data_IF_545050175907
#
_entry.id   IF_545050175907
#
_cell.length_a   1.000
_cell.length_b   1.000
_cell.length_c   1.000
_cell.angle_alpha   90.00
_cell.angle_beta   90.00
_cell.angle_gamma   90.00
#
_symmetry.space_group_name_H-M   'P 1'
#
loop_
_entity.id
_entity.type
_entity.pdbx_description
1 polymer ?
#
# COMPACT_ATOMS: atom_id res chain seq x y z
N UNK A 1 10.05 19.82 20.99
CA UNK A 1 9.61 18.41 19.95
C UNK A 1 9.83 19.07 18.74
N UNK A 2 9.89 18.71 17.42
CA UNK A 2 9.66 19.40 16.16
C UNK A 2 8.41 18.64 15.75
N UNK A 3 8.19 19.82 14.70
CA UNK A 3 6.48 19.25 14.23
C UNK A 3 7.35 18.31 12.50
N UNK A 4 6.57 17.21 12.33
CA UNK A 4 6.77 16.53 11.18
C UNK A 4 6.61 17.41 9.86
N UNK A 5 7.90 17.47 9.08
CA UNK A 5 8.09 18.21 7.98
C UNK A 5 7.65 16.99 6.64
N UNK A 6 6.93 17.74 5.87
CA UNK A 6 7.09 17.14 4.53
C UNK A 6 7.55 17.44 3.38
N UNK A 7 7.91 16.45 2.63
CA UNK A 7 9.36 17.01 1.42
C UNK A 7 8.58 16.15 0.62
N UNK A 8 9.61 16.31 -0.41
CA UNK A 8 9.55 15.20 -1.73
C UNK A 8 8.33 16.02 -2.80
N UNK A 9 7.80 16.82 -2.95
CA UNK A 9 6.36 17.43 -3.47
C UNK A 9 6.45 17.29 -5.01
N UNK A 10 7.56 17.60 -5.33
CA UNK A 10 7.97 17.90 -6.81
C UNK A 10 6.88 16.80 -8.10
N UNK A 11 6.47 15.53 -7.62
CA UNK A 11 6.25 14.38 -8.44
C UNK A 11 4.91 14.47 -7.75
N UNK A 12 3.90 15.10 -7.06
CA UNK A 12 3.01 14.90 -7.15
C UNK A 12 1.88 15.57 -8.19
N UNK A 13 1.14 14.24 -7.93
CA UNK A 13 -0.38 14.26 -9.26
C UNK A 13 -1.77 14.04 -8.41
N UNK A 14 -2.55 14.07 -9.40
CA UNK A 14 -4.22 14.23 -8.79
C UNK A 14 -4.22 12.58 -9.03
N UNK A 15 -4.73 11.71 -7.58
CA UNK A 15 -5.29 10.39 -7.50
C UNK A 15 -6.50 10.54 -6.66
N UNK A 16 -6.44 9.11 -6.32
CA UNK A 16 -7.50 8.79 -5.51
C UNK A 16 -6.95 9.22 -4.27
N UNK A 17 -8.32 9.66 -3.13
CA UNK A 17 -8.15 9.70 -1.72
C UNK A 17 -7.26 9.26 -1.05
N UNK A 18 -7.33 7.51 -1.35
CA UNK A 18 -7.05 6.71 -0.36
C UNK A 18 -5.26 6.60 -0.80
N UNK A 19 -4.90 6.99 -1.65
CA UNK A 19 -3.52 6.57 -2.30
C UNK A 19 -2.12 6.97 -1.25
N UNK A 20 -2.08 8.17 -0.42
CA UNK A 20 -1.16 8.55 0.11
C UNK A 20 -1.26 7.97 1.69
N UNK A 21 -2.18 7.54 2.09
CA UNK A 21 -2.73 6.77 2.90
C UNK A 21 -2.52 4.97 2.86
N UNK A 22 -2.58 4.89 1.79
CA UNK A 22 -2.40 3.60 1.41
C UNK A 22 -0.39 3.56 1.21
N UNK A 23 0.00 4.26 0.53
CA UNK A 23 1.77 4.40 0.23
C UNK A 23 2.07 4.52 1.94
N UNK A 24 1.50 4.35 2.73
CA UNK A 24 1.93 4.91 4.21
C UNK A 24 1.81 3.59 5.08
N UNK A 25 0.69 2.92 4.54
CA UNK A 25 0.34 1.85 5.32
C UNK A 25 0.72 0.88 5.04
N UNK A 26 1.03 0.70 3.38
CA UNK A 26 1.24 -0.56 2.70
C UNK A 26 3.14 -0.69 2.93
N UNK A 27 3.74 0.06 3.30
CA UNK A 27 4.98 0.18 3.66
C UNK A 27 5.91 -0.76 3.96
N UNK A 28 6.94 -1.50 3.30
CA UNK A 28 7.02 -2.44 3.89
C UNK A 28 8.38 -2.56 4.44
N UNK A 29 9.39 -0.98 4.73
CA UNK A 29 10.28 -0.39 5.70
C UNK A 29 9.73 -0.92 7.09
N UNK A 30 8.41 -0.83 7.49
CA UNK A 30 8.16 -0.60 8.71
C UNK A 30 7.38 -1.51 8.97
N UNK A 31 6.73 -2.72 7.83
CA UNK A 31 5.78 -3.36 8.51
C UNK A 31 4.73 -3.29 9.36
N UNK A 32 4.15 -2.26 9.33
CA UNK A 32 3.02 -1.65 10.50
C UNK A 32 1.97 -3.41 10.71
N UNK A 33 1.94 -3.34 12.02
CA UNK A 33 0.82 -4.72 12.56
C UNK A 33 -0.66 -4.22 11.82
N UNK A 34 -1.40 -5.29 11.42
CA UNK A 34 -2.55 -4.48 10.74
C UNK A 34 -3.57 -3.78 11.51
N UNK A 35 -3.78 -4.25 13.36
CA UNK A 35 -4.20 -3.23 13.85
C UNK A 35 -3.70 -1.87 13.83
N UNK A 36 -2.51 -1.17 13.73
CA UNK A 36 -2.20 -0.36 13.82
C UNK A 36 -2.43 0.24 12.44
N UNK A 37 -2.60 -0.48 11.63
CA UNK A 37 -2.72 0.07 9.88
C UNK A 37 -4.26 0.32 10.09
N UNK A 38 -4.99 -0.35 10.46
CA UNK A 38 -6.51 -0.37 10.41
C UNK A 38 -6.79 0.66 11.29
N UNK A 39 -5.93 1.26 13.07
CA UNK A 39 -6.52 2.53 13.38
C UNK A 39 -6.24 3.71 12.19
N UNK A 40 -4.85 3.58 11.76
CA UNK A 40 -4.17 4.86 11.18
C UNK A 40 -5.46 5.04 10.34
N UNK A 41 -5.71 4.09 9.09
CA UNK A 41 -7.05 4.03 8.37
C UNK A 41 -7.81 5.11 8.65
N UNK A 42 -8.71 4.59 10.09
CA UNK A 42 -9.89 5.45 10.70
C UNK A 42 -9.49 6.80 11.10
N UNK A 43 -8.83 7.09 11.40
CA UNK A 43 -8.11 8.25 12.16
C UNK A 43 -7.72 9.23 10.53
N UNK A 44 -6.96 8.69 9.72
CA UNK A 44 -6.91 9.40 8.51
C UNK A 44 -8.40 9.67 8.14
N UNK A 45 -9.05 9.05 7.85
CA UNK A 45 -10.56 9.46 7.20
C UNK A 45 -11.29 10.04 8.24
N UNK A 46 -11.22 9.89 9.82
CA UNK A 46 -11.89 11.11 10.40
C UNK A 46 -11.17 12.63 10.49
N UNK A 47 -10.34 12.89 10.35
CA UNK A 47 -9.57 13.62 9.62
C UNK A 47 -9.83 14.57 8.06
N UNK A 48 -9.80 13.43 7.26
CA UNK A 48 -10.68 13.92 5.77
C UNK A 48 -11.67 14.41 5.79
N UNK A 49 -12.62 13.91 6.99
CA UNK A 49 -14.06 14.63 7.02
C UNK A 49 -13.91 16.01 6.89
N UNK A 50 -13.31 16.36 7.81
CA UNK A 50 -12.95 18.07 8.01
C UNK A 50 -12.70 18.66 6.96
N UNK A 51 -12.52 17.87 5.96
CA UNK A 51 -11.68 18.76 5.18
C UNK A 51 -12.82 18.67 3.62
N UNK A 52 -13.11 17.80 3.46
CA UNK A 52 -13.57 17.45 2.15
C UNK A 52 -15.13 16.16 2.47
N UNK A 53 -16.00 16.83 1.60
CA UNK A 53 -17.31 16.23 1.82
C UNK A 53 -17.12 14.85 0.84
N UNK A 54 -16.49 12.94 1.87
CA UNK A 54 -16.23 12.18 1.22
C UNK A 54 -17.47 11.40 1.77
N UNK A 55 -17.86 10.31 1.08
CA UNK A 55 -18.69 9.21 1.79
C UNK A 55 -17.53 8.00 2.39
N UNK A 56 -17.88 7.96 3.78
CA UNK A 56 -16.96 6.95 4.92
C UNK A 56 -16.72 5.68 3.94
N UNK A 57 -18.08 5.46 3.27
CA UNK A 57 -18.30 3.88 2.59
C UNK A 57 -17.91 3.50 1.71
N UNK A 58 -17.65 4.80 0.82
CA UNK A 58 -16.89 4.94 -0.48
C UNK A 58 -15.09 4.44 -0.70
N UNK A 59 -15.09 5.59 0.41
CA UNK A 59 -13.62 5.55 1.19
C UNK A 59 -13.19 4.10 1.06
N UNK A 60 -13.62 3.85 1.93
CA UNK A 60 -13.44 2.24 2.49
C UNK A 60 -13.40 1.48 1.71
N UNK A 61 -14.24 0.77 0.88
CA UNK A 61 -14.16 0.16 0.03
C UNK A 61 -13.33 0.48 -0.99
N UNK A 62 -12.64 1.09 -1.15
CA UNK A 62 -12.23 1.78 -2.75
C UNK A 62 -10.56 1.25 -1.94
N UNK A 63 -10.52 1.89 -1.07
CA UNK A 63 -8.99 1.55 0.08
C UNK A 63 -8.28 0.36 -0.62
N UNK A 64 -8.49 -1.09 -0.29
CA UNK A 64 -8.38 -2.07 -1.08
C UNK A 64 -7.40 -2.34 -2.20
N UNK A 65 -8.32 -1.73 -3.20
CA UNK A 65 -8.16 -1.85 -4.24
C UNK A 65 -6.67 -0.63 -4.61
N UNK A 66 -6.75 0.24 -4.18
CA UNK A 66 -5.76 1.13 -4.18
C UNK A 66 -4.33 0.77 -3.35
N UNK A 67 -4.68 0.27 -1.93
CA UNK A 67 -3.29 -0.43 -1.44
C UNK A 67 -2.97 -1.74 -2.40
N UNK A 68 -3.91 -2.29 -3.24
CA UNK A 68 -3.44 -3.56 -3.73
C UNK A 68 -2.12 -3.09 -4.81
N UNK A 69 -3.20 -1.93 -5.55
CA UNK A 69 -2.42 -1.56 -6.47
C UNK A 69 -0.61 -0.85 -6.76
N UNK A 70 -0.85 -0.16 -5.44
CA UNK A 70 0.31 1.07 -4.79
C UNK A 70 1.38 -0.56 -4.21
N UNK A 71 1.15 -1.34 -3.71
CA UNK A 71 1.53 -2.59 -3.42
C UNK A 71 2.11 -3.25 -4.36
N UNK A 72 1.36 -3.59 -5.94
CA UNK A 72 2.30 -3.58 -6.75
C UNK A 72 3.36 -2.60 -7.56
N UNK A 73 2.78 -1.77 -7.35
CA UNK A 73 3.97 -0.54 -7.73
C UNK A 73 5.63 -0.52 -6.58
N UNK A 74 5.45 -1.07 -5.43
CA UNK A 74 6.31 -1.26 -4.65
C UNK A 74 6.99 -2.16 -5.05
N UNK A 75 6.42 -3.47 -5.11
CA UNK A 75 7.35 -4.93 -5.75
C UNK A 75 7.95 -4.59 -6.64
N UNK A 76 7.13 -4.00 -7.93
CA UNK A 76 7.58 -3.54 -9.47
C UNK A 76 9.10 -2.32 -9.13
N UNK A 77 8.81 -2.01 -8.35
CA UNK A 77 10.12 -1.03 -8.43
C UNK A 77 11.12 -1.62 -7.18
N UNK A 78 10.99 -2.09 -6.07
CA UNK A 78 11.81 -3.06 -5.63
C UNK A 78 12.65 -3.94 -6.34
N UNK A 79 12.22 -4.79 -7.52
CA UNK A 79 12.24 -5.77 -8.31
C UNK A 79 13.15 -5.17 -9.70
N UNK A 80 12.84 -3.88 -10.40
CA UNK A 80 13.54 -2.80 -11.03
C UNK A 80 14.93 -2.77 -10.82
N UNK A 81 15.05 -1.78 -9.28
CA UNK A 81 15.99 -1.31 -8.52
C UNK A 81 17.01 -2.51 -8.49
N UNK A 82 16.36 -3.71 -7.87
CA UNK A 82 17.34 -4.73 -7.40
C UNK A 82 18.09 -5.23 -8.32
N UNK A 83 16.95 -5.94 -9.66
CA UNK A 83 17.84 -6.53 -10.66
C UNK A 83 18.25 -5.81 -12.00
N UNK A 84 17.57 -4.83 -12.01
CA UNK A 84 18.06 -3.98 -13.04
C UNK A 84 18.99 -3.09 -13.21
N UNK A 85 18.74 -2.24 -12.15
CA UNK A 85 19.74 -1.02 -11.43
C UNK A 85 20.47 -1.42 -10.42
N UNK A 86 21.27 -2.81 -10.41
CA UNK A 86 21.99 -3.39 -9.67
C UNK A 86 22.11 -3.15 -7.73
N UNK A 87 21.01 -2.70 -7.28
CA UNK A 87 20.84 -1.86 -6.01
C UNK A 87 20.37 -3.09 -5.26
N UNK A 88 20.72 -4.32 -5.40
CA UNK A 88 20.33 -5.51 -4.56
C UNK A 88 19.70 -5.60 -3.19
N UNK A 89 19.93 -4.12 -2.24
CA UNK A 89 19.61 -3.97 -0.86
C UNK A 89 17.87 -3.74 -0.91
N UNK A 90 16.67 -3.65 -2.14
CA UNK A 90 15.84 -3.27 -2.06
C UNK A 90 15.63 -4.87 -1.93
N UNK A 91 16.00 -5.80 -2.74
CA UNK A 91 15.45 -6.99 -3.03
C UNK A 91 14.93 -7.86 -1.33
N UNK A 92 15.58 -7.06 -0.53
CA UNK A 92 15.32 -7.50 1.15
C UNK A 92 13.62 -6.99 1.56
N UNK A 93 12.87 -6.49 0.95
CA UNK A 93 11.59 -5.92 0.88
C UNK A 93 11.02 -6.53 0.81
N UNK A 94 10.77 -7.01 -0.61
CA UNK A 94 10.23 -7.89 -1.62
C UNK A 94 9.22 -8.89 -0.71
N UNK A 95 9.86 -9.53 0.77
CA UNK A 95 8.85 -10.61 0.91
C UNK A 95 8.40 -9.79 2.07
N UNK A 96 8.60 -8.70 2.49
CA UNK A 96 7.51 -7.83 3.29
C UNK A 96 6.12 -7.02 2.61
N UNK A 97 6.54 -7.06 1.07
CA UNK A 97 5.71 -6.25 0.20
C UNK A 97 4.32 -7.85 -0.44
N UNK A 98 5.47 -8.76 -0.63
CA UNK A 98 4.27 -10.16 -0.78
C UNK A 98 3.24 -10.20 0.21
N UNK A 99 3.59 -10.22 1.82
CA UNK A 99 3.20 -11.10 2.57
C UNK A 99 1.96 -10.22 2.67
N UNK A 100 1.95 -8.59 2.49
CA UNK A 100 0.75 -7.71 2.22
C UNK A 100 -0.01 -7.62 1.50
N UNK A 101 0.65 -8.37 0.03
CA UNK A 101 -0.11 -8.59 -0.91
C UNK A 101 -1.20 -9.46 -1.11
N UNK A 102 -0.04 -10.47 -0.65
CA UNK A 102 -1.14 -12.19 0.36
C UNK A 102 -2.69 -11.40 1.08
N UNK A 103 -1.79 -10.94 2.12
CA UNK A 103 -3.09 -10.35 3.02
C UNK A 103 -4.34 -9.82 2.75
N UNK A 104 -4.19 -9.18 1.40
CA UNK A 104 -5.29 -8.31 0.51
C UNK A 104 -5.66 -9.04 -0.15
N UNK A 105 -5.09 -10.43 -1.12
CA UNK A 105 -5.96 -11.21 -2.16
C UNK A 105 -6.71 -12.09 -1.14
N UNK A 106 -6.21 -12.47 -0.24
CA UNK A 106 -6.82 -13.54 0.92
C UNK A 106 -8.47 -12.72 1.68
N UNK A 107 -8.09 -11.03 1.90
CA UNK A 107 -9.34 -10.50 2.50
C UNK A 107 -10.19 -10.17 1.44
N UNK A 108 -9.87 -10.40 0.24
CA UNK A 108 -11.05 -10.21 -0.91
C UNK A 108 -11.07 -11.50 -2.13
N UNK A 109 -11.92 -12.24 -1.48
CA UNK A 109 -11.72 -13.47 -2.17
C UNK A 109 -12.56 -12.81 -3.93
N UNK A 110 -13.66 -11.98 -3.74
CA UNK A 110 -14.20 -11.72 -4.90
C UNK A 110 -13.92 -11.21 -6.17
N UNK A 111 -12.21 -10.67 -6.05
CA UNK A 111 -11.52 -10.21 -6.57
C UNK A 111 -11.21 -11.27 -7.81
N UNK A 112 -11.42 -11.19 -9.32
CA UNK A 112 -11.29 -12.01 -10.26
C UNK A 112 -10.02 -12.14 -10.95
N UNK A 113 -9.01 -12.36 -10.15
CA UNK A 113 -7.60 -12.27 -10.31
C UNK A 113 -6.43 -13.46 -9.73
N UNK A 114 -7.19 -14.61 -10.59
CA UNK A 114 -6.68 -15.73 -10.63
C UNK A 114 -5.16 -15.92 -10.92
N UNK A 115 -4.63 -15.49 -12.13
CA UNK A 115 -3.35 -15.42 -12.50
C UNK A 115 -2.45 -14.76 -11.07
N UNK A 116 -2.66 -13.79 -10.75
CA UNK A 116 -2.11 -12.95 -9.49
C UNK A 116 -2.02 -14.02 -8.05
N UNK A 117 -3.27 -14.55 -7.74
CA UNK A 117 -3.06 -15.54 -6.61
C UNK A 117 -2.14 -16.11 -7.07
N UNK A 118 -2.38 -17.11 -8.04
CA UNK A 118 -1.49 -18.28 -8.24
C UNK A 118 -0.12 -17.58 -8.07
N UNK A 119 0.31 -16.73 -8.74
CA UNK A 119 1.80 -16.22 -8.95
C UNK A 119 2.17 -15.45 -7.37
N UNK A 120 1.49 -15.13 -6.63
CA UNK A 120 1.70 -14.83 -5.04
C UNK A 120 1.72 -15.53 -4.47
N UNK A 121 0.56 -17.27 -4.34
CA UNK A 121 0.85 -18.56 -4.14
C UNK A 121 2.26 -19.06 -4.08
N UNK A 122 2.54 -19.07 -5.61
CA UNK A 122 3.93 -19.88 -5.95
C UNK A 122 5.83 -19.10 -4.67
N UNK A 123 5.16 -17.48 -4.99
CA UNK A 123 6.30 -16.62 -4.64
C UNK A 123 5.90 -16.76 -2.92
N UNK A 124 5.56 -17.21 -2.25
CA UNK A 124 5.15 -17.35 -0.96
C UNK A 124 5.41 -18.98 0.08
N UNK A 125 5.59 -19.56 -1.20
CA UNK A 125 5.75 -21.20 -0.99
C UNK A 125 6.88 -21.49 -0.60
#
# INVERSE_FOLDING_TARGET
GGSPGIIDFQGARLGPLQYDVASLLMDPYVSLPRDVRDSILREYLLGLLEYAPVSPEAFLEGYPLVALHRNLQILAAFAFLGKTRGKSFFLRWIPGALSHLQELLRAHPQWPCPLLRDTVAELCS
#
